data_IF_272970080727
#
_entry.id   IF_272970080727
#
_cell.length_a   1.000
_cell.length_b   1.000
_cell.length_c   1.000
_cell.angle_alpha   90.00
_cell.angle_beta   90.00
_cell.angle_gamma   90.00
#
_symmetry.space_group_name_H-M   'P 1'
#
loop_
_entity.id
_entity.type
_entity.pdbx_description
1 polymer ?
#
# COMPACT_ATOMS: atom_id res chain seq x y z
N UNK A 1 -64.25 -18.93 -51.03
CA UNK A 1 -62.57 -18.86 -50.98
C UNK A 1 -62.18 -18.09 -49.11
N UNK A 2 -61.49 -19.08 -48.50
CA UNK A 2 -61.23 -18.81 -47.36
C UNK A 2 -60.06 -18.25 -47.66
N UNK A 3 -59.02 -16.86 -47.23
CA UNK A 3 -57.74 -16.27 -47.10
C UNK A 3 -57.99 -16.49 -45.69
N UNK A 4 -56.92 -17.15 -45.51
CA UNK A 4 -55.75 -17.82 -44.13
C UNK A 4 -54.97 -16.26 -44.07
N UNK A 5 -55.23 -15.86 -42.89
CA UNK A 5 -54.42 -15.14 -42.14
C UNK A 5 -53.21 -15.75 -41.44
N UNK A 6 -52.40 -15.69 -42.53
CA UNK A 6 -50.87 -16.13 -41.83
C UNK A 6 -49.67 -15.13 -41.66
N UNK A 7 -50.02 -13.82 -41.22
CA UNK A 7 -48.85 -13.13 -41.43
C UNK A 7 -49.11 -12.37 -40.01
N UNK A 8 -50.27 -12.11 -38.86
CA UNK A 8 -50.00 -12.23 -37.57
C UNK A 8 -49.66 -12.77 -36.48
N UNK A 9 -49.18 -14.38 -37.08
CA UNK A 9 -49.15 -15.34 -36.26
C UNK A 9 -47.40 -14.97 -36.09
N UNK A 10 -46.69 -14.71 -37.00
CA UNK A 10 -45.06 -14.80 -37.82
C UNK A 10 -44.47 -13.25 -36.74
N UNK A 11 -45.54 -12.22 -36.81
CA UNK A 11 -45.17 -11.05 -35.96
C UNK A 11 -44.87 -10.98 -34.66
N UNK A 12 -45.62 -11.91 -34.26
CA UNK A 12 -45.49 -12.39 -32.59
C UNK A 12 -44.21 -13.22 -32.12
N UNK A 13 -44.04 -14.25 -33.06
CA UNK A 13 -42.74 -14.88 -32.77
C UNK A 13 -41.38 -14.06 -33.04
N UNK A 14 -41.21 -12.94 -33.74
CA UNK A 14 -40.27 -12.17 -33.48
C UNK A 14 -39.70 -11.22 -32.35
N UNK A 15 -41.10 -10.83 -32.02
CA UNK A 15 -41.32 -10.33 -30.27
C UNK A 15 -41.11 -11.73 -29.12
N UNK A 16 -41.23 -12.58 -29.16
CA UNK A 16 -40.73 -13.34 -28.21
C UNK A 16 -39.23 -13.98 -28.36
N UNK A 17 -38.95 -14.05 -29.78
CA UNK A 17 -37.34 -14.49 -29.73
C UNK A 17 -36.38 -13.01 -29.38
N UNK A 18 -36.86 -12.32 -29.83
CA UNK A 18 -36.22 -10.44 -29.05
C UNK A 18 -36.47 -10.75 -27.52
N UNK A 19 -37.49 -10.98 -26.94
CA UNK A 19 -37.61 -10.89 -25.18
C UNK A 19 -36.72 -12.21 -24.60
N UNK A 20 -36.34 -13.44 -25.40
CA UNK A 20 -35.66 -14.17 -24.84
C UNK A 20 -34.23 -13.89 -25.50
N UNK A 21 -33.78 -13.40 -25.84
CA UNK A 21 -32.51 -12.89 -26.63
C UNK A 21 -32.18 -11.63 -25.54
N UNK A 22 -32.78 -11.12 -25.10
CA UNK A 22 -32.86 -9.40 -24.05
C UNK A 22 -32.47 -10.61 -22.45
N UNK A 23 -33.23 -11.50 -22.44
CA UNK A 23 -33.41 -12.13 -20.80
C UNK A 23 -31.64 -13.16 -21.02
N UNK A 24 -31.47 -13.59 -22.10
CA UNK A 24 -30.07 -14.04 -22.12
C UNK A 24 -29.00 -13.25 -22.00
N UNK A 25 -28.97 -12.15 -22.89
CA UNK A 25 -27.89 -11.43 -22.69
C UNK A 25 -27.83 -10.59 -21.58
N UNK A 26 -29.32 -10.55 -21.06
CA UNK A 26 -28.82 -9.71 -19.27
C UNK A 26 -28.43 -10.79 -18.81
N UNK A 27 -28.36 -12.08 -18.39
CA UNK A 27 -27.70 -13.07 -17.67
C UNK A 27 -26.38 -12.86 -18.04
N UNK A 28 -26.15 -13.45 -19.33
CA UNK A 28 -24.77 -13.22 -19.47
C UNK A 28 -23.81 -11.88 -19.23
N UNK A 29 -24.38 -10.39 -19.45
CA UNK A 29 -23.89 -9.46 -18.43
C UNK A 29 -23.56 -9.36 -17.55
N UNK A 30 -24.49 -9.84 -16.33
CA UNK A 30 -24.07 -9.84 -15.07
C UNK A 30 -23.28 -10.80 -14.80
N UNK A 31 -22.84 -12.31 -15.54
CA UNK A 31 -21.86 -12.82 -15.48
C UNK A 31 -20.41 -12.09 -15.72
N UNK A 32 -20.76 -11.58 -16.66
CA UNK A 32 -19.62 -10.91 -17.28
C UNK A 32 -18.49 -9.90 -16.31
N UNK A 33 -19.77 -8.63 -15.62
CA UNK A 33 -19.63 -7.89 -14.81
C UNK A 33 -19.22 -8.56 -13.72
N UNK A 34 -19.41 -9.58 -12.95
CA UNK A 34 -18.90 -10.50 -11.88
C UNK A 34 -17.81 -10.50 -11.62
N UNK A 35 -16.80 -11.24 -13.38
CA UNK A 35 -16.37 -11.56 -13.61
C UNK A 35 -15.00 -10.35 -13.56
N UNK A 36 -15.55 -9.25 -14.34
CA UNK A 36 -14.60 -8.19 -14.02
C UNK A 36 -14.83 -7.44 -12.77
N UNK A 37 -15.24 -7.44 -12.30
CA UNK A 37 -15.51 -6.89 -10.73
C UNK A 37 -14.46 -7.50 -10.06
N UNK A 38 -14.23 -9.32 -9.74
CA UNK A 38 -13.19 -9.74 -9.38
C UNK A 38 -11.91 -9.35 -9.73
N UNK A 39 -11.82 -9.62 -11.29
CA UNK A 39 -10.37 -8.68 -11.65
C UNK A 39 -9.88 -7.87 -11.47
N UNK A 40 -10.31 -6.76 -11.16
CA UNK A 40 -10.83 -4.83 -10.72
C UNK A 40 -10.32 -4.96 -9.48
N UNK A 41 -10.73 -5.75 -8.13
CA UNK A 41 -10.40 -6.06 -7.09
C UNK A 41 -9.13 -6.70 -6.92
N UNK A 42 -8.87 -7.46 -7.67
CA UNK A 42 -7.14 -8.13 -7.50
C UNK A 42 -6.29 -6.85 -8.15
N UNK A 43 -6.33 -6.13 -9.02
CA UNK A 43 -5.64 -5.27 -9.63
C UNK A 43 -5.72 -4.12 -8.84
N UNK A 44 -6.65 -4.06 -8.29
CA UNK A 44 -6.45 -2.81 -6.95
C UNK A 44 -5.15 -3.31 -6.13
N UNK A 45 -5.41 -4.14 -5.48
CA UNK A 45 -4.84 -4.95 -4.42
C UNK A 45 -3.32 -5.10 -5.08
N UNK A 46 -3.27 -5.72 -6.11
CA UNK A 46 -2.26 -5.58 -6.44
C UNK A 46 -1.32 -4.26 -6.72
N UNK A 47 -2.03 -2.88 -7.52
CA UNK A 47 -1.43 -1.96 -7.25
C UNK A 47 -1.02 -0.87 -5.75
N UNK A 48 -2.17 -1.26 -4.42
CA UNK A 48 -1.78 -1.18 -3.35
C UNK A 48 -0.12 -2.07 -2.62
N UNK A 49 -0.04 -2.96 -3.39
CA UNK A 49 1.08 -3.69 -3.25
C UNK A 49 1.87 -3.35 -3.69
N UNK A 50 2.22 -2.89 -4.47
CA UNK A 50 3.06 -2.30 -5.84
C UNK A 50 3.77 -0.68 -4.77
N UNK A 51 2.58 -0.11 -4.78
CA UNK A 51 2.68 1.24 -4.00
C UNK A 51 3.67 1.16 -2.84
N UNK A 52 2.99 0.10 -1.91
CA UNK A 52 3.96 -0.35 -0.65
C UNK A 52 5.31 -0.74 -0.55
N UNK A 53 5.49 -1.95 -1.46
CA UNK A 53 6.95 -1.89 -1.73
C UNK A 53 7.95 -0.62 -2.50
N UNK A 54 7.15 -0.24 -3.42
CA UNK A 54 7.86 1.34 -3.77
C UNK A 54 8.15 2.12 -2.13
N UNK A 55 7.59 2.76 -1.93
CA UNK A 55 7.01 3.33 -0.36
C UNK A 55 8.17 2.97 0.28
N UNK A 56 8.26 1.37 0.59
CA UNK A 56 9.32 0.81 1.69
C UNK A 56 10.33 0.93 0.59
N UNK A 57 10.92 0.65 -0.18
CA UNK A 57 12.27 0.98 -1.03
C UNK A 57 12.74 2.06 -0.80
N UNK A 58 12.02 3.20 -1.39
CA UNK A 58 12.05 4.69 -0.96
C UNK A 58 12.61 4.79 0.41
N UNK A 59 12.12 4.86 1.17
CA UNK A 59 12.34 4.71 3.03
C UNK A 59 13.43 4.42 2.92
N UNK A 60 14.00 2.79 2.70
CA UNK A 60 15.46 2.62 2.61
C UNK A 60 16.82 3.39 1.73
N UNK A 61 16.09 3.86 1.07
CA UNK A 61 17.10 4.52 0.10
C UNK A 61 17.50 5.77 0.88
N UNK A 62 16.49 6.65 1.52
CA UNK A 62 15.98 7.83 2.08
C UNK A 62 17.11 7.57 3.25
N UNK A 63 16.82 6.27 3.95
CA UNK A 63 17.50 6.36 5.63
C UNK A 63 19.03 6.20 5.25
N UNK A 64 19.54 5.18 3.73
CA UNK A 64 20.97 5.42 3.79
C UNK A 64 21.52 6.89 3.29
N UNK A 65 20.75 7.37 2.38
CA UNK A 65 21.17 9.23 2.65
C UNK A 65 21.24 9.97 3.71
N UNK A 66 20.60 9.44 5.00
CA UNK A 66 20.64 10.02 5.89
C UNK A 66 22.09 9.55 6.66
N UNK A 67 22.36 8.36 6.44
CA UNK A 67 23.51 8.05 6.71
C UNK A 67 24.77 8.39 6.15
N UNK A 68 24.78 8.30 4.83
CA UNK A 68 25.43 8.91 4.43
C UNK A 68 25.30 10.82 4.32
N UNK A 69 25.19 11.16 4.51
CA UNK A 69 24.84 12.43 5.19
C UNK A 69 26.11 13.16 6.61
N UNK A 70 25.69 11.87 7.25
CA UNK A 70 25.84 12.06 8.63
C UNK A 70 27.31 11.56 7.88
N UNK A 71 27.81 10.62 7.66
CA UNK A 71 29.20 10.05 7.63
C UNK A 71 30.10 11.34 6.91
N UNK A 72 29.45 12.28 6.00
CA UNK A 72 30.43 13.46 5.44
C UNK A 72 30.08 14.20 6.50
N UNK A 73 29.38 15.27 7.44
CA UNK A 73 29.02 16.12 8.41
C UNK A 73 30.15 15.29 9.93
N UNK A 74 30.69 15.02 10.34
CA UNK A 74 31.81 14.74 11.21
C UNK A 74 30.89 14.67 12.29
N UNK A 75 30.11 15.60 12.88
CA UNK A 75 29.23 16.41 13.81
C UNK A 75 28.09 16.18 14.18
N UNK A 76 27.21 14.99 13.44
CA UNK A 76 25.47 14.70 13.06
C UNK A 76 25.68 13.63 13.62
N UNK A 77 24.89 13.47 14.86
CA UNK A 77 24.66 12.05 15.41
C UNK A 77 23.36 11.47 14.90
N UNK A 78 22.68 11.53 13.86
CA UNK A 78 21.72 11.00 13.17
C UNK A 78 21.14 9.29 13.79
N UNK A 79 22.20 8.26 13.73
CA UNK A 79 21.73 7.67 14.00
C UNK A 79 22.83 6.66 15.72
N UNK A 80 23.30 7.78 16.40
CA UNK A 80 23.77 7.40 18.10
C UNK A 80 22.82 6.10 18.50
N UNK A 81 23.23 5.42 19.18
CA UNK A 81 22.80 4.60 20.04
C UNK A 81 22.29 5.08 21.27
N UNK A 82 22.72 6.04 21.62
CA UNK A 82 21.77 6.72 22.64
C UNK A 82 20.52 7.41 22.18
N UNK A 83 20.38 7.92 20.84
CA UNK A 83 18.84 8.29 20.11
C UNK A 83 17.95 7.11 19.87
N UNK A 84 18.49 5.79 18.88
CA UNK A 84 18.01 4.94 18.23
C UNK A 84 18.22 3.76 18.82
N UNK A 85 16.78 3.59 19.43
CA UNK A 85 17.05 2.12 20.71
C UNK A 85 16.66 1.02 19.66
N UNK A 86 17.10 0.05 19.70
CA UNK A 86 17.04 -1.54 18.96
C UNK A 86 15.55 -1.84 19.68
N UNK A 87 15.15 -2.19 18.61
CA UNK A 87 13.36 -2.80 18.48
C UNK A 87 12.35 -1.78 18.86
N UNK A 88 12.84 -0.35 18.63
CA UNK A 88 12.06 0.57 18.84
C UNK A 88 11.53 1.13 16.82
N UNK A 89 10.47 1.66 16.74
CA UNK A 89 10.42 2.46 15.36
C UNK A 89 9.81 3.66 15.60
N UNK A 90 10.36 4.43 14.44
CA UNK A 90 10.39 6.05 14.16
C UNK A 90 9.61 6.27 13.48
N UNK A 91 9.60 7.92 12.98
CA UNK A 91 8.56 8.44 11.64
C UNK A 91 9.52 9.08 10.93
N UNK A 92 9.27 8.79 9.54
CA UNK A 92 9.97 9.25 8.51
C UNK A 92 9.39 10.66 8.75
N UNK A 93 9.96 11.88 9.00
CA UNK A 93 9.28 13.39 8.72
C UNK A 93 10.12 14.30 7.37
N UNK A 94 9.51 14.67 6.56
CA UNK A 94 9.81 15.68 5.38
C UNK A 94 9.87 17.02 6.15
N UNK A 95 11.00 17.33 6.03
CA UNK A 95 11.50 19.12 6.65
C UNK A 95 11.77 19.82 5.44
N UNK A 96 11.59 20.42 4.93
CA UNK A 96 11.67 21.19 3.23
C UNK A 96 11.89 20.29 2.36
N UNK A 97 13.08 20.39 2.13
CA UNK A 97 13.81 19.29 1.13
C UNK A 97 14.43 18.30 1.30
N UNK A 98 14.37 17.69 3.06
CA UNK A 98 15.22 16.90 3.65
C UNK A 98 14.00 15.66 3.94
N UNK A 99 14.64 14.67 4.34
CA UNK A 99 14.07 13.59 5.11
C UNK A 99 14.83 14.13 6.40
N UNK A 100 14.21 13.44 7.64
CA UNK A 100 14.67 13.42 8.78
C UNK A 100 13.57 12.01 9.75
N UNK A 101 14.53 11.75 10.20
CA UNK A 101 14.07 10.80 11.36
C UNK A 101 13.55 11.71 12.31
N UNK A 102 11.92 11.75 12.54
CA UNK A 102 11.78 12.03 14.61
C UNK A 102 11.95 11.28 15.60
N UNK A 103 12.61 11.64 16.30
CA UNK A 103 13.41 11.04 17.37
C UNK A 103 12.53 11.48 18.93
N UNK A 104 11.48 12.53 18.61
CA UNK A 104 10.57 12.78 19.81
C UNK A 104 9.44 11.52 20.37
N UNK A 105 9.44 10.75 19.16
CA UNK A 105 8.38 9.55 19.78
C UNK A 105 9.28 8.41 19.40
N UNK A 106 9.01 7.38 19.82
CA UNK A 106 8.97 5.68 19.16
C UNK A 106 8.30 5.15 19.58
N UNK A 107 7.77 4.12 18.90
CA UNK A 107 6.89 3.32 19.09
C UNK A 107 7.15 1.54 18.72
N UNK A 108 6.09 0.90 19.32
CA UNK A 108 6.65 -1.04 19.37
C UNK A 108 5.97 -1.28 18.09
N UNK A 109 6.42 -2.64 17.50
CA UNK A 109 6.15 -2.89 16.58
C UNK A 109 4.06 -3.21 16.96
N UNK A 110 3.93 -3.46 18.04
CA UNK A 110 2.43 -3.85 18.32
C UNK A 110 1.46 -2.71 18.58
N UNK A 111 1.89 -1.18 18.35
CA UNK A 111 1.53 0.04 18.41
C UNK A 111 1.05 0.53 17.07
N UNK A 112 0.40 -0.66 16.38
CA UNK A 112 -0.14 -0.36 14.52
C UNK A 112 -0.92 0.86 14.89
N UNK A 113 -2.01 0.91 15.50
CA UNK A 113 -3.33 1.35 15.43
C UNK A 113 -3.00 3.26 15.92
N UNK A 114 -1.68 3.07 16.79
CA UNK A 114 -1.13 4.89 16.58
C UNK A 114 -0.24 5.30 16.10
N UNK A 115 0.47 4.62 15.55
CA UNK A 115 1.43 4.87 14.55
C UNK A 115 1.18 4.89 12.56
N UNK A 116 -0.26 4.32 12.49
CA UNK A 116 -0.88 3.88 10.78
C UNK A 116 -1.58 5.37 11.00
N UNK A 117 -2.02 6.09 12.25
CA UNK A 117 -2.46 7.64 11.98
C UNK A 117 -1.03 8.52 12.13
N UNK A 118 -0.14 8.80 12.85
CA UNK A 118 0.85 9.46 13.19
C UNK A 118 1.89 9.55 12.22
N UNK A 119 1.85 8.26 11.84
CA UNK A 119 3.34 8.33 10.47
C UNK A 119 2.76 8.37 9.18
N UNK A 120 1.64 8.85 9.01
CA UNK A 120 1.12 9.01 7.53
C UNK A 120 2.29 9.76 6.46
N UNK A 121 2.38 9.31 5.40
CA UNK A 121 2.85 9.97 4.41
C UNK A 121 2.54 11.52 3.84
N UNK A 122 2.92 12.46 4.32
CA UNK A 122 2.14 13.96 4.03
C UNK A 122 3.40 14.22 3.63
N UNK A 123 3.95 13.92 2.02
CA UNK A 123 4.65 14.51 1.21
C UNK A 123 4.50 15.41 0.39
N UNK A 124 3.19 16.18 0.32
CA UNK A 124 2.72 17.09 -0.37
C UNK A 124 2.86 16.97 -2.01
N UNK A 125 3.22 16.18 -2.34
CA UNK A 125 3.55 15.72 -4.19
C UNK A 125 2.16 14.79 -4.76
N UNK A 126 1.64 14.19 -3.69
CA UNK A 126 0.46 13.44 -4.25
C UNK A 126 -0.27 13.41 -3.39
N UNK A 127 -1.93 13.31 -3.82
CA UNK A 127 -3.29 13.70 -3.22
C UNK A 127 -3.54 12.16 -2.54
N UNK A 128 -2.80 10.75 -3.09
CA UNK A 128 -2.78 9.78 -2.82
C UNK A 128 -2.05 9.27 -1.77
N UNK A 129 -0.76 10.02 -1.44
CA UNK A 129 0.37 9.45 -0.47
C UNK A 129 -0.74 9.59 0.67
N UNK A 130 -1.32 10.58 1.65
CA UNK A 130 -2.22 9.98 2.61
C UNK A 130 -2.76 8.88 2.86
N UNK A 131 -2.99 8.30 1.99
CA UNK A 131 -3.40 6.48 2.32
C UNK A 131 -2.63 5.55 3.25
N UNK A 132 -1.15 5.66 2.98
CA UNK A 132 -0.03 5.08 3.67
C UNK A 132 0.49 5.66 4.42
N UNK A 133 0.83 4.73 5.20
CA UNK A 133 1.39 5.03 6.69
C UNK A 133 3.16 4.26 6.07
N UNK A 134 4.33 4.84 7.08
CA UNK A 134 5.69 4.44 6.88
C UNK A 134 6.14 4.46 8.24
N UNK A 135 6.62 3.26 8.79
CA UNK A 135 7.84 3.65 9.92
C UNK A 135 8.97 2.61 9.95
N UNK A 136 9.99 3.69 10.41
CA UNK A 136 11.42 2.70 10.67
C UNK A 136 11.77 1.96 11.65
N UNK A 137 11.63 0.69 11.65
CA UNK A 137 12.18 -0.17 13.00
C UNK A 137 13.55 -0.21 13.21
N UNK A 138 14.55 -0.71 14.48
CA UNK A 138 15.98 -0.84 14.47
C UNK A 138 15.83 -2.01 14.85
N UNK A 139 15.90 -3.26 13.81
CA UNK A 139 16.14 -4.23 14.10
C UNK A 139 17.35 -5.02 14.88
N UNK A 140 18.49 -4.12 14.41
CA UNK A 140 19.77 -4.65 15.16
C UNK A 140 20.32 -3.36 14.73
N UNK A 141 21.22 -2.93 15.88
CA UNK A 141 22.32 -1.77 16.16
C UNK A 141 23.76 -2.53 16.19
N UNK A 142 24.66 -3.03 15.65
CA UNK A 142 26.30 -3.92 16.37
C UNK A 142 26.74 -2.58 16.79
N UNK A 143 26.98 -2.52 18.11
CA UNK A 143 28.26 -1.53 18.80
C UNK A 143 29.69 -1.92 18.76
N UNK A 144 29.70 -3.32 17.95
CA UNK A 144 31.24 -3.70 17.66
C UNK A 144 31.63 -4.07 16.35
N UNK A 145 32.22 -2.16 15.65
CA UNK A 145 33.58 -2.24 15.10
C UNK A 145 32.50 -2.14 13.65
N UNK A 146 31.99 -2.72 13.49
CA UNK A 146 31.03 -2.59 11.90
C UNK A 146 30.19 -1.39 11.81
N UNK A 147 30.15 -0.19 11.57
CA UNK A 147 29.21 0.70 11.21
C UNK A 147 28.46 0.01 10.16
N UNK A 148 26.85 -0.69 10.46
CA UNK A 148 26.36 -1.13 10.02
C UNK A 148 25.06 -1.50 10.92
N UNK A 149 23.83 -0.40 10.07
CA UNK A 149 22.02 -1.19 10.97
C UNK A 149 21.57 -2.17 10.51
N UNK A 150 20.58 -2.47 10.93
CA UNK A 150 19.69 -3.36 10.25
C UNK A 150 18.33 -2.81 10.67
N UNK A 151 17.43 -2.25 9.28
CA UNK A 151 16.21 -1.55 10.08
C UNK A 151 15.29 -2.55 8.76
N UNK A 152 14.19 -2.28 10.01
CA UNK A 152 12.93 -2.88 9.08
C UNK A 152 11.90 -1.83 8.40
N UNK A 153 11.71 -1.63 7.42
CA UNK A 153 10.97 -0.46 6.57
C UNK A 153 8.97 -1.33 6.86
N UNK A 154 8.46 -0.40 7.31
CA UNK A 154 7.03 -1.24 7.62
C UNK A 154 6.08 -0.20 6.95
N UNK A 155 5.53 -0.36 6.16
CA UNK A 155 5.05 0.17 4.98
C UNK A 155 3.31 0.01 5.31
N UNK A 156 2.11 0.44 5.70
CA UNK A 156 0.62 -0.53 5.55
C UNK A 156 -0.30 0.96 4.89
N UNK A 157 -1.62 0.36 4.39
CA UNK A 157 -2.58 1.49 3.94
C UNK A 157 -3.56 1.70 5.19
N UNK A 158 -3.60 2.67 5.72
CA UNK A 158 -4.25 3.64 6.74
C UNK A 158 -6.06 3.16 6.68
N UNK A 159 -6.47 2.81 5.59
CA UNK A 159 -7.79 2.53 5.58
C UNK A 159 -7.89 1.13 5.69
N UNK A 160 -7.18 0.35 6.12
CA UNK A 160 -7.27 -1.53 6.58
C UNK A 160 -6.88 -1.48 7.63
N UNK A 161 -7.12 -2.47 8.22
CA UNK A 161 -6.24 -3.28 9.36
C UNK A 161 -4.78 -4.00 9.27
N UNK A 162 -4.56 -4.38 8.28
CA UNK A 162 -3.35 -4.60 7.86
C UNK A 162 -2.97 -6.09 8.13
N UNK A 163 -4.02 -6.94 8.61
CA UNK A 163 -3.86 -7.80 9.48
C UNK A 163 -3.47 -9.02 8.30
N UNK A 164 -4.11 -9.17 7.33
CA UNK A 164 -4.01 -9.90 6.56
C UNK A 164 -4.40 -9.75 4.95
N UNK A 165 -4.27 -10.50 3.98
CA UNK A 165 -4.14 -10.35 2.26
C UNK A 165 -5.72 -10.70 2.03
N UNK A 166 -6.86 -10.20 2.37
CA UNK A 166 -8.04 -10.82 2.03
C UNK A 166 -8.06 -10.23 0.87
N UNK A 167 -10.27 -10.15 0.75
CA UNK A 167 -10.87 -9.02 -0.16
C UNK A 167 -11.23 -8.09 0.26
N UNK A 168 -10.67 -7.92 1.47
CA UNK A 168 -11.03 -6.69 2.29
C UNK A 168 -10.04 -5.69 3.40
N UNK A 169 -8.91 -6.83 3.45
CA UNK A 169 -7.92 -6.42 4.39
C UNK A 169 -6.25 -6.55 3.12
N UNK A 170 -5.53 -5.74 3.44
CA UNK A 170 -4.46 -5.59 3.21
C UNK A 170 -3.39 -5.38 3.59
N UNK A 171 -2.44 -6.66 4.06
CA UNK A 171 -1.40 -6.93 5.06
C UNK A 171 -0.23 -5.48 4.66
N UNK A 172 0.41 -5.15 6.16
CA UNK A 172 1.33 -4.51 5.79
C UNK A 172 2.33 -4.94 5.15
N UNK A 173 3.13 -4.14 4.51
CA UNK A 173 4.62 -4.70 3.94
C UNK A 173 5.75 -4.58 4.73
N UNK A 174 6.59 -5.50 4.74
CA UNK A 174 7.73 -5.32 6.16
C UNK A 174 8.90 -5.39 4.59
N UNK A 175 9.82 -4.23 4.84
CA UNK A 175 10.79 -4.37 3.98
C UNK A 175 12.25 -4.16 5.03
N UNK A 176 13.40 -5.21 4.49
CA UNK A 176 14.60 -5.02 5.82
C UNK A 176 15.45 -4.71 4.78
N UNK A 177 16.84 -4.01 5.39
CA UNK A 177 17.25 -3.02 4.70
C UNK A 177 18.43 -3.12 5.55
N UNK A 178 19.87 -3.24 5.00
CA UNK A 178 21.06 -2.72 5.73
C UNK A 178 21.70 -1.42 5.57
N UNK A 179 21.52 -0.45 6.26
CA UNK A 179 22.71 0.92 6.17
C UNK A 179 23.67 0.73 6.98
N UNK A 180 24.10 1.10 6.01
CA UNK A 180 25.54 1.31 5.94
C UNK A 180 26.08 2.58 6.66
N UNK A 181 26.41 2.61 8.05
CA UNK A 181 26.65 4.09 8.50
C UNK A 181 27.85 4.83 8.51
#
# INVERSE_FOLDING_TARGET
MKKVELNTKYEALGFVEALIAIMVSGIVATVLINISVVAMRELVRLDIEDAQAHQARSAAVIVQNIANRERLKEDSEYFAPTQLQKDRCYILRKSEDNYEIDKTQSYQIGERETYKVDAVIDDGVNDNEEDYFRIICIASNQPSGTKKMLIKVIVGFNKVEGMFSTTTDIRDYQYFAIINL
#
